data_IF_910870544936
#
_entry.id   IF_910870544936
#
_cell.length_a   1.000
_cell.length_b   1.000
_cell.length_c   1.000
_cell.angle_alpha   90.00
_cell.angle_beta   90.00
_cell.angle_gamma   90.00
#
_symmetry.space_group_name_H-M   'P 1'
#
loop_
_entity.id
_entity.type
_entity.pdbx_description
1 polymer ?
#
# COMPACT_ATOMS: atom_id res chain seq x y z
N UNK A 1 -3.34 1.69 -13.79
CA UNK A 1 -2.35 1.20 -12.76
C UNK A 1 -3.16 0.56 -11.53
N UNK A 2 -2.68 -0.45 -11.22
CA UNK A 2 -3.31 -1.11 -9.96
C UNK A 2 -2.71 -0.95 -8.83
N UNK A 3 -3.28 -0.55 -7.36
CA UNK A 3 -2.10 -0.57 -6.56
C UNK A 3 -2.86 -1.36 -5.20
N UNK A 4 -2.19 -2.07 -4.58
CA UNK A 4 -2.65 -2.62 -2.72
C UNK A 4 -2.09 -2.49 -1.96
N UNK A 5 -2.64 -2.22 -0.89
CA UNK A 5 -2.47 -1.68 0.57
C UNK A 5 -2.73 -2.41 1.30
N UNK A 6 -2.32 -2.78 2.81
CA UNK A 6 -2.53 -3.60 4.12
C UNK A 6 -3.62 -2.62 4.59
N UNK A 7 -5.33 -3.32 4.70
CA UNK A 7 -6.19 -3.23 5.34
C UNK A 7 -6.31 -2.30 6.62
N UNK A 8 -5.13 -2.72 7.81
CA UNK A 8 -4.85 -2.58 8.89
C UNK A 8 -3.63 -1.02 8.50
N UNK A 9 -3.96 -0.68 9.97
CA UNK A 9 -3.21 0.77 10.05
C UNK A 9 -1.34 0.10 10.52
N UNK A 10 -0.54 0.23 9.82
CA UNK A 10 0.64 -0.13 10.78
C UNK A 10 1.22 1.04 11.23
N UNK A 11 2.41 1.00 12.09
CA UNK A 11 2.47 2.14 12.96
C UNK A 11 3.78 3.26 12.18
N UNK A 12 4.19 2.61 10.88
CA UNK A 12 4.76 2.63 10.14
C UNK A 12 4.39 3.77 8.70
N UNK A 13 3.13 3.68 8.68
CA UNK A 13 2.35 4.41 7.94
C UNK A 13 1.97 2.89 6.64
N UNK A 14 0.54 3.83 5.87
CA UNK A 14 0.16 2.96 4.85
C UNK A 14 1.18 2.31 3.57
N UNK A 15 1.96 1.37 3.39
CA UNK A 15 3.07 0.85 2.19
C UNK A 15 2.27 0.58 0.95
N UNK A 16 2.58 0.17 0.55
CA UNK A 16 2.27 -0.34 -1.06
C UNK A 16 2.68 -1.67 -1.10
N UNK A 17 2.31 -2.38 -1.13
CA UNK A 17 2.27 -3.88 -0.84
C UNK A 17 2.55 -4.50 -2.59
N UNK A 18 1.85 -3.67 -3.22
CA UNK A 18 1.88 -4.34 -4.55
C UNK A 18 1.60 -3.12 -5.57
N UNK A 19 2.23 -2.85 -6.60
CA UNK A 19 1.99 -1.54 -7.78
C UNK A 19 1.82 -2.04 -9.19
N UNK A 20 1.29 -2.07 -10.08
CA UNK A 20 1.18 -2.90 -11.33
C UNK A 20 0.48 -1.88 -13.01
N UNK A 21 1.43 -1.74 -13.88
CA UNK A 21 0.84 -0.84 -14.91
C UNK A 21 0.34 -1.97 -15.43
N UNK A 22 -1.55 -1.84 -15.85
CA UNK A 22 -1.94 -2.77 -16.29
C UNK A 22 -2.46 -2.17 -17.83
N UNK A 23 -2.37 -2.83 -19.24
CA UNK A 23 -2.52 -2.50 -20.04
C UNK A 23 -3.52 -3.02 -21.14
N UNK A 24 -4.62 -2.23 -21.94
CA UNK A 24 -5.33 -2.97 -22.74
C UNK A 24 -6.61 -2.98 -22.04
N UNK A 25 -6.79 -1.99 -21.05
CA UNK A 25 -7.77 -1.36 -20.25
C UNK A 25 -8.85 -2.34 -19.87
N UNK A 26 -8.15 -3.77 -19.32
CA UNK A 26 -8.96 -4.65 -18.73
C UNK A 26 -9.85 -4.86 -17.45
N UNK A 27 -11.09 -4.98 -17.76
CA UNK A 27 -12.13 -5.26 -16.51
C UNK A 27 -11.48 -5.82 -15.14
N UNK A 28 -11.22 -4.65 -14.25
CA UNK A 28 -10.68 -4.59 -12.67
C UNK A 28 -10.88 -6.16 -11.83
N UNK A 29 -12.10 -6.82 -12.71
CA UNK A 29 -12.80 -8.59 -12.06
C UNK A 29 -11.96 -9.01 -12.54
N UNK A 30 -10.91 -9.05 -13.71
CA UNK A 30 -10.07 -10.21 -14.52
C UNK A 30 -8.73 -9.77 -13.94
N UNK A 31 -8.57 -8.61 -13.40
CA UNK A 31 -7.03 -8.37 -12.81
C UNK A 31 -6.75 -8.82 -11.26
N UNK A 32 -7.92 -9.31 -10.38
CA UNK A 32 -7.55 -9.64 -9.08
C UNK A 32 -6.58 -10.59 -9.10
N UNK A 33 -7.06 -12.02 -9.55
CA UNK A 33 -6.35 -12.88 -9.64
C UNK A 33 -4.78 -12.88 -9.29
N UNK A 34 -4.59 -11.99 -10.95
CA UNK A 34 -2.91 -11.74 -11.00
C UNK A 34 -2.16 -10.54 -9.75
N UNK A 35 -3.20 -9.60 -9.33
CA UNK A 35 -2.68 -8.91 -8.57
C UNK A 35 -2.48 -9.52 -7.24
N UNK A 36 -3.23 -10.41 -6.47
CA UNK A 36 -2.93 -11.12 -5.58
C UNK A 36 -1.84 -11.93 -5.15
N UNK A 37 -1.91 -12.31 -6.22
CA UNK A 37 -0.41 -13.48 -6.84
C UNK A 37 0.82 -12.93 -6.82
N UNK A 38 0.62 -11.44 -7.35
CA UNK A 38 1.74 -10.54 -7.29
C UNK A 38 2.22 -10.06 -5.92
N UNK A 39 1.06 -9.72 -5.16
CA UNK A 39 1.13 -9.34 -3.94
C UNK A 39 1.82 -10.02 -2.93
N UNK A 40 1.11 -11.71 -3.38
CA UNK A 40 1.54 -12.75 -2.12
C UNK A 40 3.21 -13.25 -2.26
N UNK A 41 3.52 -13.12 -3.57
CA UNK A 41 4.83 -13.60 -4.11
C UNK A 41 5.79 -12.53 -3.49
N UNK A 42 5.68 -11.15 -3.67
CA UNK A 42 6.18 -10.25 -3.31
C UNK A 42 6.37 -10.40 -1.64
N UNK A 43 5.15 -9.99 -1.11
CA UNK A 43 5.19 -10.16 0.75
C UNK A 43 5.62 -11.59 1.14
N UNK A 44 5.59 -12.85 0.62
CA UNK A 44 5.43 -13.82 1.64
C UNK A 44 4.28 -14.43 2.15
N UNK A 45 3.26 -13.83 2.09
CA UNK A 45 1.95 -13.73 3.17
C UNK A 45 0.74 -13.51 2.24
N UNK A 46 -0.15 -14.99 3.00
CA UNK A 46 -1.08 -15.23 2.16
C UNK A 46 -2.02 -14.05 2.08
N UNK A 47 -3.17 -13.53 1.32
CA UNK A 47 -4.15 -12.80 1.57
C UNK A 47 -5.24 -13.52 2.06
N UNK A 48 -5.78 -13.17 3.23
CA UNK A 48 -6.53 -13.83 3.90
C UNK A 48 -8.64 -13.19 3.81
N UNK A 49 -7.95 -11.71 3.52
CA UNK A 49 -9.23 -11.25 3.58
C UNK A 49 -8.78 -9.80 2.92
N UNK A 50 -9.60 -9.42 1.75
CA UNK A 50 -9.23 -8.38 0.45
C UNK A 50 -10.05 -7.69 0.14
N UNK A 51 -10.13 -6.59 0.13
CA UNK A 51 -11.14 -5.25 0.27
C UNK A 51 -10.80 -4.51 -1.04
N UNK A 52 -11.82 -5.19 -2.05
CA UNK A 52 -12.26 -4.19 -3.18
C UNK A 52 -13.17 -3.02 -3.25
N UNK A 53 -12.93 -2.22 -4.41
CA UNK A 53 -13.91 -1.38 -4.87
C UNK A 53 -15.43 -2.19 -5.86
N UNK A 54 -16.14 -1.01 -5.98
CA UNK A 54 -17.35 -1.97 -7.02
C UNK A 54 -17.10 -2.20 -7.82
N UNK A 55 -16.08 -2.00 -8.57
CA UNK A 55 -15.72 -2.24 -9.86
C UNK A 55 -15.20 -3.53 -9.93
N UNK A 56 -14.35 -4.31 -8.92
CA UNK A 56 -14.34 -5.82 -9.14
C UNK A 56 -15.17 -6.60 -8.65
N UNK A 57 -16.80 -6.37 -8.89
CA UNK A 57 -17.73 -7.26 -9.23
C UNK A 57 -17.75 -8.65 -9.94
N UNK A 58 -18.43 -8.90 -9.79
CA UNK A 58 -18.03 -10.52 -10.72
C UNK A 58 -16.50 -10.49 -10.91
N UNK A 59 -15.69 -10.83 -10.38
CA UNK A 59 -13.93 -10.91 -10.22
C UNK A 59 -14.29 -12.86 -10.44
N UNK A 60 -13.05 -13.08 -11.05
CA UNK A 60 -12.68 -14.46 -11.44
C UNK A 60 -11.78 -15.48 -10.05
N UNK A 61 -11.48 -14.41 -9.66
CA UNK A 61 -11.03 -14.82 -7.91
C UNK A 61 -11.71 -16.29 -7.55
N UNK A 62 -10.50 -17.37 -7.24
CA UNK A 62 -11.20 -18.75 -6.76
C UNK A 62 -11.53 -18.79 -5.37
N UNK A 63 -11.10 -17.73 -4.52
CA UNK A 63 -11.41 -18.01 -3.34
C UNK A 63 -12.85 -16.70 -2.95
N UNK A 64 -13.71 -16.48 -3.51
CA UNK A 64 -14.75 -15.49 -3.17
C UNK A 64 -15.52 -15.19 -2.01
N UNK A 65 -14.85 -15.96 -1.03
CA UNK A 65 -14.86 -15.70 0.48
C UNK A 65 -14.25 -14.87 0.79
N UNK A 66 -13.06 -14.92 0.67
CA UNK A 66 -11.58 -13.70 1.51
C UNK A 66 -11.76 -12.44 0.54
N UNK A 67 -12.79 -12.36 -0.58
CA UNK A 67 -12.96 -11.15 -1.06
C UNK A 67 -14.28 -10.11 -0.44
N UNK A 68 -14.44 -9.18 -0.61
CA UNK A 68 -15.48 -8.18 -0.15
C UNK A 68 -15.34 -6.99 -0.96
N UNK A 69 -16.53 -6.81 -1.82
CA UNK A 69 -16.66 -5.39 -2.24
C UNK A 69 -17.21 -4.30 -1.54
N UNK A 70 -17.08 -3.21 -1.99
CA UNK A 70 -17.55 -1.81 -1.34
C UNK A 70 -19.03 -1.74 -1.72
N UNK A 71 -19.59 -1.40 -0.33
CA UNK A 71 -21.11 -1.50 -0.31
C UNK A 71 -21.88 -2.71 -0.27
N UNK A 72 -20.97 -3.67 0.00
CA UNK A 72 -21.99 -5.15 0.57
C UNK A 72 -22.47 -4.76 2.07
N UNK A 73 -23.45 -5.14 1.57
CA UNK A 73 -24.47 -5.28 3.14
C UNK A 73 -24.44 -6.51 3.88
N UNK A 74 -24.27 -7.76 2.82
CA UNK A 74 -25.21 -8.86 3.29
C UNK A 74 -23.62 -9.96 3.56
N UNK A 75 -24.11 -10.59 5.20
CA UNK A 75 -22.50 -11.56 5.33
C UNK A 75 -21.82 -10.94 5.81
N UNK A 76 -21.84 -9.33 6.40
CA UNK A 76 -20.64 -8.42 6.82
C UNK A 76 -20.80 -8.55 8.27
N UNK A 77 -19.50 -8.72 9.08
CA UNK A 77 -19.57 -8.63 10.41
C UNK A 77 -18.60 -7.20 10.59
N UNK A 78 -19.18 -6.56 11.88
CA UNK A 78 -18.73 -5.83 12.38
C UNK A 78 -17.69 -5.50 12.19
N UNK A 79 -16.45 -6.32 11.86
CA UNK A 79 -14.77 -6.15 11.82
C UNK A 79 -14.79 -6.15 10.48
N UNK A 80 -15.59 -7.16 9.79
CA UNK A 80 -15.41 -6.81 7.74
C UNK A 80 -15.84 -5.35 7.76
N UNK A 81 -17.33 -4.28 8.16
CA UNK A 81 -17.51 -3.22 7.96
C UNK A 81 -16.39 -2.40 8.57
N UNK A 82 -15.71 -1.98 9.50
CA UNK A 82 -14.55 -1.19 9.57
C UNK A 82 -13.46 -1.43 8.88
N UNK A 83 -13.11 -2.91 8.39
CA UNK A 83 -12.02 -2.77 7.77
C UNK A 83 -12.50 -2.51 6.05
N UNK A 84 -13.69 -2.74 5.75
CA UNK A 84 -14.11 -1.81 4.25
C UNK A 84 -14.35 -0.27 4.61
N UNK A 85 -14.41 0.32 5.86
CA UNK A 85 -14.11 1.77 5.68
C UNK A 85 -13.20 2.19 5.49
N UNK A 86 -12.27 1.03 6.42
CA UNK A 86 -10.31 1.73 6.48
C UNK A 86 -10.13 1.59 5.01
N UNK A 87 -10.59 0.79 3.97
CA UNK A 87 -9.75 0.82 2.38
C UNK A 87 -10.04 1.77 2.09
N UNK A 88 -10.42 3.08 2.05
CA UNK A 88 -10.25 4.20 1.90
C UNK A 88 -9.13 5.36 1.84
N UNK A 89 -8.17 4.28 3.03
CA UNK A 89 -6.70 4.84 3.37
C UNK A 89 -6.10 4.63 2.12
N UNK A 90 -6.34 3.82 0.84
CA UNK A 90 -5.90 3.25 -0.18
C UNK A 90 -6.11 5.01 -1.22
N UNK A 91 -6.90 5.33 -0.80
CA UNK A 91 -7.25 7.05 -2.02
C UNK A 91 -6.11 7.92 -1.89
N UNK A 92 -5.53 8.63 -0.70
CA UNK A 92 -4.63 9.40 -0.51
C UNK A 92 -3.22 8.33 -0.89
N UNK A 93 -3.06 7.26 -0.74
CA UNK A 93 -1.79 6.67 -0.92
C UNK A 93 -1.74 6.41 -2.74
N UNK A 94 -2.51 6.49 -3.19
CA UNK A 94 -2.53 6.18 -4.87
C UNK A 94 -2.50 7.88 -5.04
N UNK A 95 -2.91 8.79 -4.46
CA UNK A 95 -2.79 10.13 -4.94
C UNK A 95 -1.59 10.86 -4.70
N UNK A 96 -0.83 10.63 -3.68
CA UNK A 96 0.71 10.85 -2.91
C UNK A 96 1.73 10.19 -4.30
N UNK A 97 1.16 8.76 -4.33
CA UNK A 97 2.11 7.95 -5.75
C UNK A 97 2.21 8.92 -6.81
N UNK A 98 0.55 9.15 -7.60
CA UNK A 98 0.79 9.84 -8.90
C UNK A 98 1.68 11.34 -8.56
N UNK A 99 1.06 11.77 -7.71
CA UNK A 99 1.39 13.32 -7.38
C UNK A 99 2.97 13.62 -7.48
N UNK A 100 3.38 12.97 -6.03
CA UNK A 100 4.93 13.19 -5.51
C UNK A 100 5.66 12.12 -6.27
N UNK A 101 5.13 11.11 -6.10
CA UNK A 101 6.75 9.86 -6.30
C UNK A 101 6.43 9.82 -8.14
N UNK A 102 5.95 10.74 -9.29
CA UNK A 102 5.80 10.65 -10.52
C UNK A 102 5.09 9.38 -11.52
N UNK A 103 4.68 8.52 -10.81
CA UNK A 103 3.69 7.45 -11.36
C UNK A 103 3.06 8.55 -12.67
N UNK A 104 2.41 9.66 -12.43
CA UNK A 104 1.59 10.23 -13.43
C UNK A 104 2.40 11.01 -14.57
N UNK A 105 4.26 11.18 -14.01
CA UNK A 105 4.77 11.65 -15.35
C UNK A 105 6.53 10.58 -15.80
N UNK A 106 5.62 9.41 -16.39
CA UNK A 106 6.37 8.56 -17.10
C UNK A 106 8.00 8.83 -18.03
N UNK A 107 8.36 8.96 -17.99
CA UNK A 107 9.79 8.83 -19.50
C UNK A 107 10.21 8.15 -19.44
N UNK A 108 9.90 6.46 -19.36
CA UNK A 108 10.14 5.25 -19.59
C UNK A 108 9.95 5.17 -20.97
N UNK A 109 10.12 4.34 -21.99
CA UNK A 109 9.71 3.66 -23.06
C UNK A 109 8.99 2.69 -23.55
N UNK A 110 7.60 2.70 -23.41
CA UNK A 110 6.27 1.72 -24.23
C UNK A 110 5.88 1.35 -22.72
N UNK A 111 5.16 0.23 -23.08
CA UNK A 111 4.63 -0.71 -22.01
C UNK A 111 5.65 -1.34 -20.96
N UNK A 112 7.12 -1.29 -21.13
CA UNK A 112 7.59 -1.72 -20.08
C UNK A 112 8.38 -0.56 -19.27
N UNK A 113 8.16 0.41 -20.00
CA UNK A 113 8.72 1.54 -18.78
C UNK A 113 7.31 2.00 -18.46
N UNK A 114 6.39 1.84 -18.51
CA UNK A 114 5.22 1.78 -17.39
C UNK A 114 4.85 1.13 -16.83
N UNK A 115 5.59 0.05 -16.85
CA UNK A 115 5.51 -0.90 -15.83
C UNK A 115 6.28 -0.80 -14.86
N UNK A 116 8.06 -0.58 -15.25
CA UNK A 116 9.19 -0.20 -14.52
C UNK A 116 8.76 1.39 -13.40
N UNK A 117 7.91 1.87 -14.34
CA UNK A 117 7.38 3.02 -13.49
C UNK A 117 6.52 2.90 -12.52
N UNK A 118 5.46 2.35 -12.68
CA UNK A 118 4.77 1.73 -11.55
C UNK A 118 5.29 1.76 -10.11
N UNK A 119 6.28 0.60 -10.49
CA UNK A 119 6.77 -0.36 -9.35
C UNK A 119 7.71 0.72 -8.87
N UNK A 120 8.66 1.47 -9.33
CA UNK A 120 10.00 2.65 -9.04
C UNK A 120 9.10 3.41 -8.20
N UNK A 121 7.78 4.19 -8.80
CA UNK A 121 7.04 5.06 -7.84
C UNK A 121 6.48 4.79 -6.56
N UNK A 122 5.53 3.21 -6.26
CA UNK A 122 5.45 2.72 -5.38
C UNK A 122 6.70 2.80 -4.63
N UNK A 123 7.85 2.28 -5.01
CA UNK A 123 9.14 1.60 -3.80
C UNK A 123 9.73 3.49 -3.78
N UNK A 124 9.56 4.53 -4.11
CA UNK A 124 9.78 5.90 -4.03
C UNK A 124 8.75 6.43 -2.93
N UNK A 125 7.67 6.14 -2.83
CA UNK A 125 6.84 6.38 -1.71
C UNK A 125 6.92 5.44 -0.54
N UNK A 126 7.06 4.17 -0.67
CA UNK A 126 7.59 3.53 1.01
C UNK A 126 8.74 3.75 1.67
N UNK A 127 10.04 4.20 0.21
CA UNK A 127 11.01 4.56 0.96
C UNK A 127 10.88 5.85 1.26
N UNK A 128 9.83 6.92 1.22
CA UNK A 128 9.53 8.34 1.88
C UNK A 128 9.30 7.84 2.88
N UNK A 129 8.25 6.96 3.26
CA UNK A 129 8.12 6.50 5.09
C UNK A 129 8.61 5.95 5.72
N UNK A 130 9.73 5.46 5.28
CA UNK A 130 10.85 5.06 6.32
C UNK A 130 11.71 5.96 6.16
N UNK A 131 12.50 6.96 5.28
CA UNK A 131 13.18 7.97 5.87
C UNK A 131 12.76 8.90 6.48
N UNK A 132 11.00 8.99 6.60
CA UNK A 132 10.26 9.81 7.96
C UNK A 132 10.56 9.42 8.97
N UNK A 133 10.53 7.65 8.74
CA UNK A 133 10.64 7.03 10.37
C UNK A 133 12.13 7.06 11.30
N UNK A 134 13.04 7.20 10.08
CA UNK A 134 14.37 7.25 10.40
C UNK A 134 14.79 8.70 11.08
N UNK A 135 14.65 9.67 10.37
CA UNK A 135 14.45 11.23 10.70
C UNK A 135 13.44 11.53 12.04
N UNK A 136 12.78 10.98 12.55
CA UNK A 136 11.82 10.53 13.67
C UNK A 136 12.74 10.11 14.87
N UNK A 137 13.28 8.95 14.70
CA UNK A 137 14.33 8.58 15.09
C UNK A 137 15.64 8.59 15.56
N UNK A 138 16.34 9.54 14.60
CA UNK A 138 17.42 10.35 14.88
C UNK A 138 17.39 11.58 15.29
N UNK A 139 16.10 12.19 15.44
CA UNK A 139 16.01 13.54 16.09
C UNK A 139 15.74 12.77 17.80
N UNK A 140 15.19 12.05 18.09
CA UNK A 140 14.94 10.83 19.25
C UNK A 140 16.29 10.81 20.15
N UNK A 141 17.31 10.05 19.12
CA UNK A 141 18.70 9.98 19.55
C UNK A 141 19.43 11.11 19.91
N UNK A 142 18.96 12.16 18.80
CA UNK A 142 19.61 13.46 19.13
C UNK A 142 19.37 14.31 20.56
N UNK A 143 18.30 13.99 20.53
CA UNK A 143 17.36 14.92 21.95
C UNK A 143 17.63 13.93 23.44
N UNK A 144 17.94 12.45 23.14
CA UNK A 144 18.40 11.57 24.67
C UNK A 144 19.80 12.26 24.43
N UNK A 145 20.60 12.44 23.47
CA UNK A 145 21.90 12.40 23.89
C UNK A 145 22.54 14.10 24.37
N UNK A 146 21.80 14.61 23.76
CA UNK A 146 21.64 16.12 24.24
C UNK A 146 20.94 16.52 25.80
N UNK A 147 20.02 15.75 26.23
CA UNK A 147 19.53 15.88 27.34
C UNK A 147 20.34 14.89 28.55
N UNK A 148 21.16 14.10 27.99
CA UNK A 148 22.18 13.35 29.14
C UNK A 148 23.02 14.60 30.19
N UNK A 149 22.33 13.83 31.48
CA UNK A 149 23.09 15.05 32.13
C UNK A 149 24.97 14.75 32.26
N UNK A 150 25.26 16.00 32.11
CA UNK A 150 27.34 15.84 32.19
C UNK A 150 27.25 14.24 33.76
N UNK A 151 28.49 13.38 33.43
CA UNK A 151 28.28 12.84 34.75
C UNK A 151 29.24 13.63 35.48
N UNK A 152 28.48 13.96 36.84
CA UNK A 152 28.78 14.20 37.99
C UNK A 152 29.82 14.03 38.15
N UNK A 153 31.61 14.93 37.95
CA UNK A 153 32.80 14.89 38.56
C UNK A 153 32.52 14.16 40.13
N UNK A 154 33.28 13.23 40.53
CA UNK A 154 33.55 12.85 41.63
C UNK A 154 34.56 13.95 42.15
N UNK A 155 34.41 14.54 42.83
CA UNK A 155 35.29 14.94 44.01
C UNK A 155 36.24 14.14 44.69
#
# INVERSE_FOLDING_TARGET
VSIATPVTKPKGGQFVLHAAALHGNPYDGHTLGSVIAGMEQLTGVEARRIHVDKGYRGHNYPNKFRVWISGQVRRVTKTIRREMKRRAAVEPVIGHVKAEHRMQRNYLKGRHGDRANAILAAAGYNFSLLIRWLEALLRALLMALLRAPLPAQVA
#
